data_IF_875977918866
#
_entry.id   IF_875977918866
#
_cell.length_a   1.000
_cell.length_b   1.000
_cell.length_c   1.000
_cell.angle_alpha   90.00
_cell.angle_beta   90.00
_cell.angle_gamma   90.00
#
_symmetry.space_group_name_H-M   'P 1'
#
loop_
_entity.id
_entity.type
_entity.pdbx_description
1 polymer ?
#
# COMPACT_ATOMS: atom_id res chain seq x y z
N UNK A 1 13.25 1.14 -58.41
CA UNK A 1 14.06 0.72 -57.82
C UNK A 1 14.24 1.27 -56.24
N UNK A 2 13.19 0.09 -55.15
CA UNK A 2 13.48 0.02 -53.55
C UNK A 2 14.53 0.50 -53.00
N UNK A 3 14.29 1.37 -52.02
CA UNK A 3 15.24 1.59 -50.59
C UNK A 3 14.21 1.89 -49.70
N UNK A 4 13.19 1.16 -48.92
CA UNK A 4 13.31 1.16 -47.65
C UNK A 4 13.92 1.10 -46.31
N UNK A 5 14.13 1.90 -45.54
CA UNK A 5 15.17 1.52 -44.43
C UNK A 5 14.41 1.58 -43.34
N UNK A 6 14.16 0.35 -42.53
CA UNK A 6 13.47 0.18 -41.27
C UNK A 6 13.82 0.91 -39.98
N UNK A 7 13.39 1.69 -39.27
CA UNK A 7 14.29 2.21 -37.94
C UNK A 7 13.26 1.03 -37.10
N UNK A 8 14.46 0.41 -36.51
CA UNK A 8 13.78 -0.70 -35.14
C UNK A 8 13.47 -0.11 -33.97
N UNK A 9 12.51 0.06 -33.58
CA UNK A 9 12.36 0.62 -31.93
C UNK A 9 12.63 -0.33 -30.92
N UNK A 10 13.18 0.11 -30.13
CA UNK A 10 13.69 -0.35 -28.44
C UNK A 10 12.56 -0.28 -28.10
N UNK A 11 12.02 -1.19 -27.54
CA UNK A 11 10.99 -1.07 -26.20
C UNK A 11 11.66 -0.19 -24.85
N UNK A 12 10.97 0.30 -24.61
CA UNK A 12 11.13 1.16 -23.18
C UNK A 12 11.62 0.08 -21.66
N UNK A 13 12.69 0.70 -21.14
CA UNK A 13 13.43 0.43 -20.14
C UNK A 13 12.56 -0.36 -18.82
N UNK A 14 11.30 0.40 -18.84
CA UNK A 14 10.53 -0.03 -17.38
C UNK A 14 9.56 -1.22 -17.50
N UNK A 15 9.76 -2.30 -18.34
CA UNK A 15 9.41 -3.49 -18.14
C UNK A 15 9.98 -4.45 -17.52
N UNK A 16 11.71 -4.02 -17.16
CA UNK A 16 12.39 -5.22 -16.87
C UNK A 16 12.60 -4.78 -15.75
N UNK A 17 12.11 -3.86 -14.80
CA UNK A 17 12.50 -3.13 -13.30
C UNK A 17 11.13 -3.61 -12.81
N UNK A 18 10.21 -3.68 -13.38
CA UNK A 18 8.64 -3.95 -12.71
C UNK A 18 8.48 -5.56 -12.55
N UNK A 19 8.89 -6.04 -13.82
CA UNK A 19 9.33 -8.23 -13.40
C UNK A 19 10.59 -8.23 -12.58
N UNK A 20 10.83 -7.35 -12.00
CA UNK A 20 12.35 -7.95 -11.44
C UNK A 20 11.72 -7.53 -9.71
N UNK A 21 10.99 -6.31 -9.47
CA UNK A 21 10.03 -6.42 -8.29
C UNK A 21 9.12 -7.18 -7.84
N UNK A 22 8.27 -7.63 -9.30
CA UNK A 22 7.43 -8.40 -8.98
C UNK A 22 7.81 -10.24 -8.32
N UNK A 23 9.22 -10.35 -9.24
CA UNK A 23 9.74 -11.58 -8.83
C UNK A 23 10.23 -11.20 -7.56
N UNK A 24 10.46 -10.64 -6.72
CA UNK A 24 11.56 -10.20 -5.37
C UNK A 24 10.55 -10.32 -4.54
N UNK A 25 9.36 -8.95 -4.64
CA UNK A 25 8.61 -9.26 -3.53
C UNK A 25 6.73 -9.97 -3.27
N UNK A 26 6.60 -10.25 -5.08
CA UNK A 26 5.32 -11.52 -4.83
C UNK A 26 5.73 -12.91 -4.42
N UNK A 27 6.40 -13.50 -4.39
CA UNK A 27 6.48 -14.91 -3.54
C UNK A 27 6.08 -15.09 -1.83
N UNK A 28 6.54 -14.21 -1.26
CA UNK A 28 6.17 -13.78 0.03
C UNK A 28 4.82 -13.50 0.23
N UNK A 29 4.39 -13.36 -0.94
CA UNK A 29 2.68 -12.92 -0.58
C UNK A 29 2.02 -14.08 -0.56
N UNK A 30 2.52 -14.78 -1.90
CA UNK A 30 1.71 -15.91 -2.29
C UNK A 30 1.97 -17.24 -0.82
N UNK A 31 2.98 -17.46 -0.83
CA UNK A 31 3.93 -17.97 0.35
C UNK A 31 2.48 -17.82 1.93
N UNK A 32 1.98 -16.25 1.90
CA UNK A 32 1.78 -16.24 3.25
C UNK A 32 -0.18 -16.50 2.99
N UNK A 33 -0.45 -16.16 1.73
CA UNK A 33 -2.13 -16.63 1.58
C UNK A 33 -1.82 -18.10 1.35
N UNK A 34 -1.45 -19.01 0.96
CA UNK A 34 -0.85 -20.37 1.27
C UNK A 34 -1.01 -20.54 2.01
N UNK A 35 0.21 -20.39 3.32
CA UNK A 35 -0.09 -20.96 4.73
C UNK A 35 -1.57 -20.73 5.06
N UNK A 36 -2.34 -19.50 5.11
CA UNK A 36 -3.28 -19.41 5.46
C UNK A 36 -4.18 -20.18 5.14
N UNK A 37 -4.60 -20.73 3.44
CA UNK A 37 -5.61 -21.60 2.93
C UNK A 37 -5.03 -22.71 3.90
N UNK A 38 -4.39 -23.28 3.85
CA UNK A 38 -3.83 -24.88 4.42
C UNK A 38 -4.24 -24.98 6.18
N UNK A 39 -3.90 -23.74 7.13
CA UNK A 39 -4.62 -23.56 7.93
C UNK A 39 -5.99 -23.40 8.52
N UNK A 40 -6.77 -23.02 7.56
CA UNK A 40 -8.52 -22.72 7.22
C UNK A 40 -8.85 -24.41 6.71
N UNK A 41 -8.05 -24.77 5.68
CA UNK A 41 -8.49 -26.64 5.43
C UNK A 41 -8.26 -27.19 6.53
N UNK A 42 -7.37 -27.30 7.61
CA UNK A 42 -7.14 -27.74 8.75
C UNK A 42 -7.91 -27.58 10.03
N UNK A 43 -8.57 -26.46 10.05
CA UNK A 43 -9.32 -26.22 10.65
C UNK A 43 -11.07 -26.56 10.47
N UNK A 44 -10.73 -26.51 9.46
CA UNK A 44 -12.70 -27.02 8.32
C UNK A 44 -12.86 -28.40 8.44
N UNK A 45 -11.67 -29.03 8.97
CA UNK A 45 -12.06 -30.90 9.13
C UNK A 45 -12.97 -31.49 10.26
N UNK A 46 -13.50 -30.42 11.04
CA UNK A 46 -14.46 -30.81 11.84
C UNK A 46 -16.07 -30.18 11.32
N UNK A 47 -16.44 -30.30 9.95
CA UNK A 47 -17.96 -30.20 9.41
C UNK A 47 -18.46 -31.58 9.35
N UNK A 48 -19.53 -31.76 10.04
CA UNK A 48 -19.92 -32.91 10.15
C UNK A 48 -21.04 -33.20 8.55
N UNK A 49 -21.00 -32.17 7.79
CA UNK A 49 -21.43 -32.27 6.24
C UNK A 49 -20.51 -33.49 5.55
N UNK A 50 -18.93 -32.96 5.82
CA UNK A 50 -17.74 -33.86 4.95
C UNK A 50 -18.19 -35.62 5.27
N UNK A 51 -18.17 -35.43 6.75
CA UNK A 51 -18.43 -36.80 7.05
C UNK A 51 -19.55 -37.65 6.50
N UNK A 52 -20.36 -36.67 6.56
CA UNK A 52 -21.83 -37.56 5.76
C UNK A 52 -21.78 -38.58 4.59
N UNK A 53 -21.37 -37.00 3.59
CA UNK A 53 -20.94 -37.50 2.62
C UNK A 53 -19.88 -38.54 2.11
N UNK A 54 -18.83 -38.87 3.02
CA UNK A 54 -18.12 -39.83 2.95
C UNK A 54 -18.99 -41.00 3.28
N UNK A 55 -19.52 -40.93 4.32
CA UNK A 55 -20.74 -41.86 4.31
C UNK A 55 -21.68 -42.80 3.72
N UNK A 56 -22.10 -41.81 2.89
CA UNK A 56 -22.85 -41.96 1.88
C UNK A 56 -21.76 -42.56 0.73
N UNK A 57 -21.18 -42.06 0.28
CA UNK A 57 -20.50 -42.87 -0.86
C UNK A 57 -19.35 -43.92 -0.54
N UNK A 58 -19.43 -44.47 0.46
CA UNK A 58 -18.88 -46.14 1.13
C UNK A 58 -19.94 -46.57 1.04
N UNK A 59 -21.61 -46.21 1.41
CA UNK A 59 -22.38 -47.02 0.90
C UNK A 59 -22.70 -47.55 -0.22
N UNK A 60 -22.51 -46.77 -1.44
CA UNK A 60 -22.93 -46.44 -2.46
C UNK A 60 -22.26 -47.48 -3.43
N UNK A 61 -20.96 -47.20 -2.93
CA UNK A 61 -19.82 -48.18 -3.46
C UNK A 61 -20.44 -50.21 -2.76
N UNK A 62 -20.55 -50.12 -1.27
CA UNK A 62 -21.21 -51.64 -0.66
C UNK A 62 -22.55 -52.06 -1.91
N UNK A 63 -23.40 -51.10 -2.18
CA UNK A 63 -24.30 -51.67 -2.90
C UNK A 63 -23.77 -51.98 -4.13
N UNK A 64 -23.05 -51.44 -5.11
CA UNK A 64 -22.55 -51.87 -6.28
C UNK A 64 -21.57 -53.28 -6.55
N UNK A 65 -21.93 -53.94 -5.06
CA UNK A 65 -21.03 -55.18 -5.07
C UNK A 65 -22.07 -56.62 -4.97
N UNK A 66 -23.31 -56.17 -4.23
CA UNK A 66 -24.19 -57.41 -4.48
C UNK A 66 -24.98 -57.80 -5.51
N UNK A 67 -25.17 -57.01 -6.62
CA UNK A 67 -25.78 -57.08 -8.14
C UNK A 67 -24.85 -57.27 -9.14
N UNK A 68 -24.76 -59.17 -9.49
CA UNK A 68 -23.56 -59.35 -10.89
C UNK A 68 -24.16 -59.19 -12.02
N UNK A 69 -25.81 -58.89 -12.40
CA UNK A 69 -26.42 -58.72 -13.25
C UNK A 69 -26.94 -56.93 -13.30
N UNK A 70 -26.49 -56.11 -12.50
CA UNK A 70 -26.79 -54.46 -12.65
C UNK A 70 -25.59 -53.81 -13.45
N UNK A 71 -24.23 -54.59 -13.19
CA UNK A 71 -22.92 -53.53 -13.59
C UNK A 71 -23.10 -52.82 -14.64
N UNK A 72 -23.65 -53.24 -15.87
CA UNK A 72 -23.68 -52.28 -16.88
C UNK A 72 -24.33 -50.76 -17.09
N UNK A 73 -25.78 -51.07 -16.46
CA UNK A 73 -26.93 -50.17 -16.36
C UNK A 73 -26.00 -48.86 -15.21
N UNK A 74 -25.44 -49.62 -14.05
CA UNK A 74 -24.72 -48.79 -13.54
C UNK A 74 -24.03 -47.62 -14.05
N UNK A 75 -22.93 -48.74 -14.77
CA UNK A 75 -21.80 -48.05 -15.40
C UNK A 75 -21.89 -46.81 -16.06
N UNK A 76 -23.32 -46.94 -17.20
CA UNK A 76 -23.72 -45.59 -17.81
C UNK A 76 -24.80 -44.85 -17.12
N UNK A 77 -25.16 -44.62 -16.01
CA UNK A 77 -25.60 -44.19 -15.37
C UNK A 77 -25.23 -43.44 -14.33
N UNK A 78 -23.88 -43.99 -13.44
CA UNK A 78 -22.58 -43.55 -13.41
C UNK A 78 -22.22 -42.65 -14.06
N UNK A 79 -21.37 -43.29 -15.05
CA UNK A 79 -21.12 -42.27 -16.42
C UNK A 79 -21.69 -41.30 -16.31
N UNK A 80 -22.85 -40.79 -16.43
CA UNK A 80 -24.01 -39.62 -16.85
C UNK A 80 -24.19 -38.83 -15.65
N UNK A 81 -24.07 -39.04 -14.67
CA UNK A 81 -24.21 -38.54 -13.55
C UNK A 81 -22.76 -37.58 -13.31
N UNK A 82 -21.55 -38.42 -13.45
CA UNK A 82 -20.36 -37.93 -13.48
C UNK A 82 -19.72 -36.75 -14.14
N UNK A 83 -20.42 -36.52 -15.28
CA UNK A 83 -20.33 -35.59 -16.89
C UNK A 83 -21.05 -34.62 -16.52
N UNK A 84 -22.60 -34.65 -15.74
CA UNK A 84 -23.74 -33.45 -15.45
C UNK A 84 -22.75 -32.70 -14.14
N UNK A 85 -22.23 -33.83 -13.25
CA UNK A 85 -21.34 -33.03 -11.98
C UNK A 85 -20.15 -32.28 -12.44
N UNK A 86 -19.51 -32.38 -13.50
CA UNK A 86 -18.35 -31.90 -14.06
C UNK A 86 -18.79 -30.20 -14.73
N UNK A 87 -20.02 -30.52 -15.48
CA UNK A 87 -20.30 -29.53 -16.48
C UNK A 87 -21.16 -28.21 -15.10
N UNK A 88 -21.90 -28.80 -13.84
CA UNK A 88 -21.81 -27.68 -13.24
C UNK A 88 -21.04 -27.55 -12.42
N UNK A 89 -19.88 -28.34 -11.93
CA UNK A 89 -18.55 -27.73 -11.51
C UNK A 89 -17.84 -27.02 -12.15
N UNK A 90 -17.87 -27.14 -13.06
CA UNK A 90 -16.69 -25.98 -13.99
C UNK A 90 -17.71 -24.43 -13.96
N UNK A 91 -18.78 -24.63 -13.93
CA UNK A 91 -20.32 -23.38 -14.01
C UNK A 91 -19.57 -22.81 -12.78
N UNK A 92 -19.68 -23.77 -11.52
CA UNK A 92 -19.32 -22.81 -10.24
C UNK A 92 -17.83 -22.51 -10.04
N UNK A 93 -17.13 -23.69 -10.14
CA UNK A 93 -15.58 -22.78 -10.49
C UNK A 93 -15.45 -21.36 -11.36
N UNK A 94 -15.54 -21.39 -12.50
CA UNK A 94 -16.10 -20.16 -13.06
C UNK A 94 -16.45 -19.08 -12.69
N UNK A 95 -17.65 -19.43 -12.04
CA UNK A 95 -18.06 -18.32 -11.33
C UNK A 95 -17.55 -17.44 -10.16
N UNK A 96 -17.08 -18.71 -9.19
CA UNK A 96 -16.23 -18.54 -8.14
C UNK A 96 -14.69 -18.00 -8.42
N UNK A 97 -14.43 -18.13 -9.21
CA UNK A 97 -12.92 -17.56 -10.01
C UNK A 97 -13.29 -15.78 -10.75
N UNK A 98 -14.80 -15.75 -11.12
CA UNK A 98 -14.77 -14.64 -11.80
C UNK A 98 -14.89 -13.16 -10.72
N UNK A 99 -15.69 -14.18 -9.61
CA UNK A 99 -16.31 -13.01 -8.46
C UNK A 99 -14.61 -12.60 -7.00
N UNK A 100 -13.73 -13.76 -7.18
CA UNK A 100 -12.40 -14.07 -6.57
C UNK A 100 -11.94 -12.78 -7.25
N UNK A 101 -11.41 -12.43 -8.58
CA UNK A 101 -10.73 -12.16 -9.23
C UNK A 101 -11.43 -10.15 -9.16
N UNK A 102 -12.45 -10.62 -9.39
CA UNK A 102 -13.11 -8.96 -9.11
C UNK A 102 -12.81 -8.17 -7.54
N UNK A 103 -12.99 -9.47 -6.72
CA UNK A 103 -12.48 -9.10 -5.30
C UNK A 103 -10.93 -8.93 -4.81
N UNK A 104 -9.90 -9.57 -5.91
CA UNK A 104 -8.52 -9.36 -5.41
C UNK A 104 -8.01 -7.83 -6.11
N UNK A 105 -8.87 -7.95 -7.06
CA UNK A 105 -8.47 -6.74 -8.16
C UNK A 105 -8.66 -5.03 -7.26
N UNK A 106 -10.29 -5.36 -6.78
CA UNK A 106 -10.56 -4.16 -5.70
C UNK A 106 -9.70 -4.22 -4.52
N UNK A 107 -9.30 -5.27 -3.66
CA UNK A 107 -8.17 -4.78 -2.37
C UNK A 107 -7.10 -4.57 -2.88
N UNK A 108 -6.54 -5.20 -4.26
CA UNK A 108 -5.37 -4.66 -4.84
C UNK A 108 -5.20 -3.57 -5.18
N UNK A 109 -6.04 -3.18 -5.55
CA UNK A 109 -6.28 -1.33 -5.85
C UNK A 109 -6.67 -0.01 -4.39
N UNK A 110 -6.82 -0.36 -3.99
CA UNK A 110 -7.60 -0.01 -2.58
C UNK A 110 -6.34 -0.22 -2.03
N UNK A 111 -5.22 -0.84 -1.75
CA UNK A 111 -4.20 -1.36 -1.09
C UNK A 111 -3.12 -0.49 -1.50
N UNK A 112 -3.13 -0.93 -3.00
CA UNK A 112 -1.68 0.59 -3.96
C UNK A 112 -2.41 1.70 -3.53
N UNK A 113 -3.37 2.32 -3.35
CA UNK A 113 -4.46 3.66 -3.04
C UNK A 113 -3.48 3.83 -1.59
N UNK A 114 -3.98 3.03 -0.51
CA UNK A 114 -3.67 2.86 1.03
C UNK A 114 -1.79 2.82 1.22
N UNK A 115 -1.32 2.43 -0.24
CA UNK A 115 0.17 2.22 0.64
C UNK A 115 1.09 2.94 -0.28
N UNK A 116 0.28 3.08 -1.59
CA UNK A 116 1.09 4.28 -2.68
C UNK A 116 0.52 5.67 -3.16
N UNK A 117 -0.80 6.15 -2.38
CA UNK A 117 -1.29 7.29 -3.10
C UNK A 117 -0.28 8.13 -3.00
N UNK A 118 0.03 9.23 -4.28
CA UNK A 118 1.27 9.63 -4.51
C UNK A 118 0.22 11.07 -3.26
N UNK A 119 1.30 11.98 -2.53
CA UNK A 119 1.09 13.19 -2.13
C UNK A 119 0.52 13.94 -3.59
N UNK A 120 -0.76 14.34 -2.51
CA UNK A 120 -1.60 15.83 -3.87
C UNK A 120 -0.53 16.69 -4.16
N UNK A 121 -0.76 16.88 -5.03
CA UNK A 121 0.62 17.80 -5.78
C UNK A 121 0.38 19.16 -5.05
N UNK A 122 -0.65 19.79 -4.78
CA UNK A 122 -1.19 21.26 -3.81
C UNK A 122 -0.09 20.72 -2.35
N UNK A 123 0.04 19.86 -1.44
CA UNK A 123 0.88 19.46 -0.81
C UNK A 123 2.24 19.14 -1.04
N UNK A 124 2.36 18.47 -2.25
CA UNK A 124 4.14 18.68 -2.52
C UNK A 124 4.45 19.84 -3.14
N UNK A 125 3.89 20.84 -3.65
CA UNK A 125 4.65 22.17 -4.08
C UNK A 125 4.60 22.84 -2.83
N UNK A 126 4.03 22.70 -1.86
CA UNK A 126 4.37 23.51 -0.48
C UNK A 126 5.41 22.99 -0.08
N UNK A 127 5.33 21.51 -0.22
CA UNK A 127 6.69 21.31 0.79
C UNK A 127 8.01 21.70 0.02
N UNK A 128 7.73 21.84 -1.53
CA UNK A 128 9.05 22.26 -2.32
C UNK A 128 9.43 23.66 -1.95
N UNK A 129 8.36 24.54 -1.91
CA UNK A 129 8.22 26.33 -1.52
C UNK A 129 8.97 25.92 -0.07
N UNK A 130 8.69 25.38 0.91
CA UNK A 130 8.95 25.31 2.29
C UNK A 130 10.65 25.18 2.19
N UNK A 131 11.39 24.01 1.43
CA UNK A 131 12.46 23.48 1.11
C UNK A 131 13.24 24.80 0.74
N UNK A 132 12.97 25.55 0.08
CA UNK A 132 13.04 26.60 -0.95
C UNK A 132 13.69 27.93 0.26
N UNK A 133 12.53 28.05 0.85
CA UNK A 133 12.68 29.04 1.70
C UNK A 133 13.37 28.44 3.34
N UNK A 134 13.55 27.57 3.49
CA UNK A 134 14.66 27.05 3.90
C UNK A 134 15.68 27.40 4.41
N UNK A 135 16.61 27.96 3.24
CA UNK A 135 17.55 28.06 2.83
C UNK A 135 18.81 27.44 2.92
N UNK A 136 18.68 26.07 2.50
CA UNK A 136 19.48 25.18 3.35
C UNK A 136 20.88 25.29 3.05
N UNK A 137 21.33 25.79 2.25
CA UNK A 137 22.76 26.49 1.41
C UNK A 137 22.94 27.92 2.08
N UNK A 138 22.24 28.54 2.88
CA UNK A 138 23.05 29.24 3.92
C UNK A 138 23.31 29.31 5.20
N UNK A 139 24.53 29.32 5.94
CA UNK A 139 25.20 29.14 6.61
C UNK A 139 24.10 30.50 7.75
N UNK A 140 24.22 31.14 7.67
CA UNK A 140 23.65 32.45 8.71
C UNK A 140 22.10 32.24 8.05
N UNK A 141 21.73 32.01 7.57
CA UNK A 141 19.95 31.99 7.33
C UNK A 141 18.84 30.81 7.36
N UNK A 142 19.75 29.35 7.48
CA UNK A 142 19.36 27.96 7.28
C UNK A 142 18.47 28.01 8.73
N UNK A 143 16.77 27.83 8.71
CA UNK A 143 16.01 26.99 9.27
C UNK A 143 15.05 26.57 8.88
N UNK A 144 14.52 25.83 10.26
CA UNK A 144 13.20 24.70 9.61
C UNK A 144 11.93 25.59 9.38
N UNK A 145 11.16 25.20 8.36
CA UNK A 145 9.78 25.29 7.45
C UNK A 145 8.63 24.57 7.94
N UNK A 146 7.35 24.87 8.07
CA UNK A 146 6.51 23.83 7.85
C UNK A 146 4.93 24.25 7.78
N UNK A 147 4.39 23.19 8.34
CA UNK A 147 2.80 23.95 8.22
C UNK A 147 1.88 22.34 8.42
N UNK A 148 0.74 22.61 8.35
CA UNK A 148 -0.50 22.03 8.99
C UNK A 148 -0.77 21.32 7.44
N UNK A 149 -1.11 19.89 7.00
CA UNK A 149 -1.50 19.15 5.96
C UNK A 149 -3.37 19.56 6.00
N UNK A 150 -3.92 20.38 5.52
CA UNK A 150 -5.11 20.44 6.08
C UNK A 150 -6.04 19.85 4.58
N UNK A 151 -6.88 19.65 5.14
CA UNK A 151 -8.90 19.16 4.12
C UNK A 151 -9.86 20.88 4.30
N UNK A 152 -9.89 20.59 2.96
CA UNK A 152 -11.16 21.79 2.67
C UNK A 152 -12.22 21.24 2.93
N UNK A 153 -13.47 21.88 2.48
CA UNK A 153 -14.79 21.82 2.38
C UNK A 153 -15.40 21.16 0.99
N UNK A 154 -14.46 20.93 -0.06
CA UNK A 154 -14.49 20.10 -0.94
C UNK A 154 -13.86 19.12 -1.06
N UNK A 155 -13.58 18.43 0.05
CA UNK A 155 -12.37 17.57 0.51
C UNK A 155 -11.13 17.49 0.19
N UNK A 156 -10.62 18.44 -0.41
CA UNK A 156 -9.20 18.46 -1.09
C UNK A 156 -8.15 18.44 0.12
N UNK A 157 -6.79 18.33 -0.56
CA UNK A 157 -5.82 18.59 0.74
C UNK A 157 -5.01 19.67 0.23
N UNK A 158 -4.62 20.79 1.24
CA UNK A 158 -3.85 21.91 1.01
C UNK A 158 -2.84 21.71 2.17
N UNK A 159 -2.35 23.14 2.21
CA UNK A 159 -1.11 23.62 3.82
C UNK A 159 -1.41 24.91 3.77
N UNK A 160 -1.26 24.59 5.02
CA UNK A 160 -1.55 26.40 5.81
C UNK A 160 -0.23 26.24 6.73
N UNK A 161 1.08 27.47 6.05
CA UNK A 161 1.99 27.08 6.81
C UNK A 161 2.00 28.12 8.21
N UNK A 162 3.37 27.54 8.92
CA UNK A 162 3.61 27.84 9.83
C UNK A 162 4.10 29.37 10.24
N UNK A 163 4.43 30.08 11.63
CA UNK A 163 5.45 31.19 11.30
C UNK A 163 6.28 30.71 10.98
N UNK A 164 7.63 31.03 10.20
CA UNK A 164 9.21 30.51 10.22
C UNK A 164 10.02 30.16 11.66
N UNK A 165 10.62 29.17 11.39
CA UNK A 165 11.49 28.74 12.53
C UNK A 165 12.76 29.72 12.92
N UNK A 166 13.24 28.78 13.86
CA UNK A 166 14.68 29.46 14.43
C UNK A 166 15.67 28.56 14.28
N UNK A 167 16.31 28.77 13.32
CA UNK A 167 17.85 27.42 13.42
C UNK A 167 16.94 26.08 12.91
N UNK A 168 17.46 25.36 13.64
CA UNK A 168 17.31 23.59 14.09
C UNK A 168 15.45 23.74 14.95
N UNK A 169 15.10 24.30 14.86
CA UNK A 169 13.84 24.24 15.60
C UNK A 169 12.38 25.27 15.15
N UNK A 170 11.27 24.58 14.88
CA UNK A 170 9.91 25.68 14.10
C UNK A 170 8.80 25.06 15.62
N UNK A 171 8.33 26.12 15.96
CA UNK A 171 7.09 26.05 17.03
C UNK A 171 6.23 26.08 15.99
N UNK A 172 5.11 24.94 16.02
CA UNK A 172 3.99 24.54 15.16
C UNK A 172 2.52 25.67 15.95
N UNK A 173 1.71 26.08 14.88
CA UNK A 173 0.89 27.25 15.58
C UNK A 173 -0.16 26.70 16.31
N UNK A 174 -0.87 27.42 16.95
CA UNK A 174 -1.76 26.38 18.01
C UNK A 174 -3.29 26.30 17.15
N UNK A 175 -3.63 25.31 17.47
CA UNK A 175 -4.72 24.28 16.95
C UNK A 175 -6.23 24.78 18.05
N UNK A 176 -7.31 24.81 17.54
CA UNK A 176 -8.43 24.91 18.34
C UNK A 176 -8.99 23.74 19.16
N UNK A 177 -9.59 23.69 19.95
CA UNK A 177 -9.95 22.04 20.67
C UNK A 177 -10.63 21.19 19.56
N UNK A 178 -10.91 21.79 18.32
CA UNK A 178 -11.18 20.25 17.86
C UNK A 178 -10.24 19.74 16.37
N UNK A 179 -9.16 20.14 16.67
CA UNK A 179 -7.78 19.95 16.25
C UNK A 179 -8.05 20.83 14.52
N UNK A 180 -8.78 21.96 14.31
CA UNK A 180 -8.73 22.57 13.06
C UNK A 180 -7.44 24.01 13.19
N UNK A 181 -6.88 24.69 12.21
CA UNK A 181 -6.35 25.65 12.37
C UNK A 181 -6.82 26.62 10.74
N UNK A 182 -7.19 27.81 11.26
CA UNK A 182 -8.25 28.57 10.29
C UNK A 182 -9.48 27.97 9.89
N UNK A 183 -10.05 27.33 10.66
CA UNK A 183 -11.60 26.61 10.67
C UNK A 183 -11.45 25.45 9.63
N UNK A 184 -10.06 24.90 9.61
CA UNK A 184 -9.91 23.57 8.61
C UNK A 184 -9.26 22.54 8.99
N UNK A 185 -9.87 21.77 8.54
CA UNK A 185 -9.37 19.88 9.59
C UNK A 185 -8.04 20.27 9.11
N UNK A 186 -7.27 19.46 10.14
CA UNK A 186 -5.95 19.34 10.06
C UNK A 186 -5.32 17.75 9.85
N UNK A 187 -5.18 17.53 9.36
CA UNK A 187 -4.97 15.67 8.95
C UNK A 187 -4.09 15.04 8.92
N UNK A 188 -2.59 16.11 9.18
CA UNK A 188 -1.31 16.23 9.26
C UNK A 188 -0.48 16.88 9.12
N UNK A 189 0.78 16.93 9.44
CA UNK A 189 2.03 18.44 9.30
C UNK A 189 2.99 17.79 8.66
N UNK A 190 3.93 18.54 7.95
CA UNK A 190 5.35 18.62 7.60
C UNK A 190 6.33 19.55 8.31
N UNK A 191 7.65 19.34 8.15
CA UNK A 191 8.85 20.23 8.33
C UNK A 191 9.63 19.90 7.81
N UNK A 192 10.78 20.84 7.59
CA UNK A 192 11.66 20.96 7.12
C UNK A 192 13.11 20.68 7.71
N UNK A 193 13.81 19.77 7.47
CA UNK A 193 15.08 19.59 8.40
C UNK A 193 15.96 20.05 7.57
N UNK A 194 16.72 21.41 7.42
CA UNK A 194 17.82 21.92 6.51
C UNK A 194 19.05 22.04 6.48
N UNK A 195 19.36 21.50 7.54
CA UNK A 195 20.92 21.32 8.26
C UNK A 195 21.53 19.76 7.53
N UNK A 196 22.26 20.29 6.92
CA UNK A 196 23.54 18.68 6.12
C UNK A 196 23.70 18.01 7.32
N UNK A 197 24.05 16.84 6.91
CA UNK A 197 24.71 15.82 7.64
C UNK A 197 25.60 16.01 8.67
N UNK A 198 25.89 16.77 8.18
CA UNK A 198 27.65 17.23 8.91
C UNK A 198 27.72 18.60 8.81
N UNK A 199 27.40 19.75 9.80
CA UNK A 199 27.55 21.17 9.61
C UNK A 199 29.03 21.80 9.41
N UNK A 200 29.16 22.85 9.48
CA UNK A 200 30.67 23.48 9.25
C UNK A 200 31.53 23.50 10.45
N UNK A 201 30.59 23.05 11.83
CA UNK A 201 31.04 23.47 12.53
C UNK A 201 31.53 21.84 13.16
N UNK A 202 31.38 20.79 12.28
CA UNK A 202 31.44 19.68 12.38
C UNK A 202 30.41 18.63 12.95
N UNK A 203 29.35 19.41 13.28
CA UNK A 203 27.80 18.55 14.21
C UNK A 203 26.76 17.92 13.17
N UNK A 204 26.79 16.67 13.69
CA UNK A 204 26.45 15.63 13.32
C UNK A 204 24.94 16.09 13.28
N UNK A 205 24.23 15.92 12.48
CA UNK A 205 22.79 16.25 12.41
C UNK A 205 21.71 15.39 11.79
N UNK A 206 20.34 14.78 12.81
CA UNK A 206 19.35 13.72 12.11
C UNK A 206 18.60 14.40 10.97
N UNK A 207 19.10 13.31 9.75
CA UNK A 207 18.59 13.78 8.34
C UNK A 207 17.11 12.81 8.42
N UNK A 208 16.47 12.64 9.37
CA UNK A 208 15.24 12.11 9.59
C UNK A 208 14.34 12.31 10.48
N UNK A 209 13.13 11.73 10.89
CA UNK A 209 12.79 12.79 12.07
C UNK A 209 12.89 12.17 13.11
N UNK A 210 13.16 13.02 14.24
CA UNK A 210 13.79 12.67 15.61
C UNK A 210 13.12 11.76 16.25
N UNK A 211 13.44 11.77 17.67
CA UNK A 211 12.66 11.31 18.49
C UNK A 211 11.73 12.14 19.33
N UNK A 212 11.71 13.48 19.19
CA UNK A 212 11.11 14.67 19.21
C UNK A 212 9.33 14.23 18.51
N UNK A 213 10.10 14.54 17.12
CA UNK A 213 9.29 14.77 16.12
C UNK A 213 7.98 13.81 15.91
N UNK A 214 8.48 12.19 16.25
CA UNK A 214 7.66 11.32 16.13
C UNK A 214 7.02 11.51 17.41
N UNK A 215 7.64 11.89 19.11
CA UNK A 215 6.72 12.09 19.99
C UNK A 215 5.57 12.90 19.56
N UNK A 216 5.89 14.35 19.10
CA UNK A 216 4.65 15.22 18.88
C UNK A 216 3.95 14.98 18.08
N UNK A 217 4.33 14.08 16.46
CA UNK A 217 3.29 13.71 15.74
C UNK A 217 2.38 13.02 15.95
N UNK A 218 3.04 11.87 17.08
CA UNK A 218 2.17 10.93 17.88
C UNK A 218 1.17 11.42 19.02
N UNK A 219 1.70 12.38 19.47
CA UNK A 219 0.59 12.91 20.52
C UNK A 219 -0.73 13.97 19.88
N UNK A 220 -0.17 14.79 18.93
CA UNK A 220 -1.19 15.48 17.89
C UNK A 220 -2.22 14.53 17.37
N UNK A 221 -2.32 13.32 17.17
CA UNK A 221 -3.19 12.21 17.06
C UNK A 221 -3.73 12.40 15.84
N UNK A 222 -3.22 13.03 14.63
CA UNK A 222 -3.21 13.42 12.72
C UNK A 222 -4.32 12.27 12.64
N UNK A 223 -5.30 12.63 11.73
CA UNK A 223 -6.10 11.60 11.06
C UNK A 223 -5.03 10.73 10.07
N UNK A 224 -4.22 11.31 9.47
CA UNK A 224 -3.37 11.32 8.08
C UNK A 224 -2.08 11.32 8.41
N UNK A 225 -1.04 11.00 7.50
CA UNK A 225 0.61 10.69 7.14
C UNK A 225 0.90 12.04 7.84
N UNK A 226 2.16 12.53 8.33
CA UNK A 226 2.46 13.46 8.20
C UNK A 226 4.15 13.23 7.91
N UNK A 227 5.17 14.41 7.97
CA UNK A 227 6.22 14.30 7.08
C UNK A 227 7.41 15.32 6.85
N UNK A 228 8.40 14.43 7.25
CA UNK A 228 9.95 15.24 7.46
C UNK A 228 10.55 15.35 5.95
N UNK A 229 10.85 16.72 5.68
CA UNK A 229 12.15 17.30 4.44
C UNK A 229 12.66 17.15 4.47
N UNK A 230 14.40 16.34 4.05
CA UNK A 230 15.54 16.91 4.85
C UNK A 230 16.25 16.99 3.51
N UNK A 231 17.22 17.17 3.43
CA UNK A 231 18.42 17.54 2.46
C UNK A 231 18.32 16.99 1.08
N UNK A 232 18.06 15.25 1.16
CA UNK A 232 18.23 14.01 0.65
C UNK A 232 16.80 13.35 0.45
N UNK A 233 16.14 13.11 1.13
CA UNK A 233 15.08 12.42 1.37
C UNK A 233 14.14 13.40 2.23
N UNK A 234 12.63 12.50 1.81
CA UNK A 234 11.12 12.85 2.44
C UNK A 234 10.96 11.75 3.16
N UNK A 235 10.53 11.52 4.50
CA UNK A 235 10.03 10.55 5.89
C UNK A 235 8.68 10.75 5.45
N UNK A 236 8.53 9.72 5.70
CA UNK A 236 6.61 9.93 6.11
C UNK A 236 6.79 9.46 7.39
N UNK A 237 5.83 9.98 8.60
CA UNK A 237 5.67 9.81 9.88
C UNK A 237 3.94 9.09 10.25
N UNK A 238 3.47 7.96 10.67
CA UNK A 238 2.51 7.81 10.81
C UNK A 238 1.89 7.98 12.22
N UNK A 239 0.45 7.85 12.17
CA UNK A 239 -0.28 8.58 13.49
C UNK A 239 0.50 8.09 14.64
N UNK A 240 0.11 6.86 14.36
CA UNK A 240 0.82 5.25 15.18
C UNK A 240 2.36 6.12 15.44
N UNK A 241 3.19 6.57 14.83
CA UNK A 241 4.82 6.99 15.07
C UNK A 241 5.65 6.27 14.96
N UNK A 242 5.13 5.06 13.73
CA UNK A 242 5.90 4.25 12.61
C UNK A 242 6.43 5.62 11.29
N UNK A 243 7.76 5.80 11.39
CA UNK A 243 8.83 6.07 10.24
C UNK A 243 8.76 5.35 9.00
N UNK A 244 8.87 5.94 7.58
CA UNK A 244 9.05 5.13 6.64
C UNK A 244 9.91 6.59 5.51
N UNK A 245 11.27 6.27 5.08
CA UNK A 245 11.42 7.04 4.01
C UNK A 245 10.59 6.38 2.63
N UNK A 246 10.49 7.76 1.67
CA UNK A 246 9.61 7.28 0.89
C UNK A 246 10.17 7.24 -0.43
N UNK A 247 11.34 8.24 -0.82
CA UNK A 247 12.41 8.27 -1.65
C UNK A 247 13.56 9.80 -1.31
N UNK A 248 13.83 10.15 -2.11
CA UNK A 248 14.32 10.75 -2.61
C UNK A 248 13.79 12.54 -2.48
N UNK A 249 14.07 13.62 -1.74
CA UNK A 249 13.51 14.71 -2.12
C UNK A 249 13.27 15.41 -3.80
N UNK A 250 14.27 14.93 -4.62
CA UNK A 250 13.97 15.42 -5.59
C UNK A 250 12.73 14.35 -6.41
N UNK A 251 12.94 12.65 -6.38
CA UNK A 251 11.95 12.19 -6.79
C UNK A 251 10.33 12.53 -6.08
N UNK A 252 10.19 12.93 -4.73
CA UNK A 252 8.99 13.21 -4.06
C UNK A 252 8.54 14.74 -4.06
N UNK A 253 9.36 15.73 -4.13
CA UNK A 253 9.29 17.22 -4.02
C UNK A 253 9.56 17.50 -5.78
N UNK A 254 10.72 16.93 -6.34
CA UNK A 254 10.78 17.29 -7.60
C UNK A 254 11.74 18.82 -7.32
N UNK A 255 13.24 18.18 -6.78
CA UNK A 255 14.11 19.45 -6.67
C UNK A 255 15.61 18.47 -6.24
#
# INVERSE_FOLDING_TARGET
MLLQQAARSQPPRIEATTRQFQRRYGNRYVEQVARRARQAEEDDEGSGQYQQQRMEARNLARQSEEDDEGAGQYQQQRAALLDVGRDKARGQENMLAQEQSSSIDGLASDLYRILFSPLPESVRAEMRRAWADSQSASVANRHEEGGYIVRRADGSLGVERWPRGAGASIQPAARDAQGHYNGLEVVGEFHTHPNPAVDENGMAWVQGPSPGDITGIRAENYSGDSYVVSGSNVYRVRPNGSSSQLGSRRSIIGE
#
